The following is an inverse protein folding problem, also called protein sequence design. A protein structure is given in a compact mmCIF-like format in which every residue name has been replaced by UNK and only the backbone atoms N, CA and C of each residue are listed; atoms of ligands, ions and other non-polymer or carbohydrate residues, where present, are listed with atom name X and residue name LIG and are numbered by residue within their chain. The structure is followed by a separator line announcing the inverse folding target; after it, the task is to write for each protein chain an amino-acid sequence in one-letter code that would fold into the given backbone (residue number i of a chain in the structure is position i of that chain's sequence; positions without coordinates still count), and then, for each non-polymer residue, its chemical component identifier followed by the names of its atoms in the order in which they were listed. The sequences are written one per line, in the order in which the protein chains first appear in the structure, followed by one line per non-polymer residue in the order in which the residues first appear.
data_IF_031685336080
#
_entry.id   IF_031685336080
#
_cell.length_a   1.000
_cell.length_b   1.000
_cell.length_c   1.000
_cell.angle_alpha   90.00
_cell.angle_beta   90.00
_cell.angle_gamma   90.00
#
_symmetry.space_group_name_H-M   'P 1'
#
loop_
_entity.id
_entity.type
_entity.pdbx_description
1 polymer ?
#
# COMPACT_ATOMS: atom_id res chain seq x y z
N UNK A 1 26.58 -16.38 12.06
CA UNK A 1 25.39 -16.14 11.00
C UNK A 1 25.43 -15.11 9.63
N UNK A 2 25.27 -15.55 8.58
CA UNK A 2 26.04 -14.90 7.26
C UNK A 2 25.13 -13.21 7.62
N UNK A 3 25.97 -12.31 7.20
CA UNK A 3 25.57 -10.89 7.14
C UNK A 3 24.55 -10.84 5.91
N UNK A 4 22.94 -10.78 5.98
CA UNK A 4 21.97 -10.85 4.85
C UNK A 4 22.58 -9.33 4.91
N UNK A 5 23.36 -9.44 3.56
CA UNK A 5 23.55 -7.49 3.16
C UNK A 5 21.90 -7.54 2.46
N UNK A 6 22.16 -5.68 3.11
CA UNK A 6 20.53 -5.24 2.79
C UNK A 6 19.97 -5.44 1.48
N UNK A 7 18.89 -5.58 1.13
CA UNK A 7 18.50 -5.78 -0.01
C UNK A 7 18.50 -4.70 -0.73
N UNK A 8 19.71 -4.43 -1.66
CA UNK A 8 19.73 -3.39 -2.74
C UNK A 8 18.50 -2.58 -3.06
N UNK A 9 18.19 -1.59 -3.13
CA UNK A 9 16.49 -0.08 -2.94
C UNK A 9 16.17 -0.80 -4.52
N UNK A 10 15.26 -0.71 -4.71
CA UNK A 10 14.87 -1.56 -5.89
C UNK A 10 14.98 0.07 -6.98
N UNK A 11 14.96 0.05 -8.20
CA UNK A 11 14.91 0.81 -9.47
C UNK A 11 14.11 1.38 -9.28
N UNK A 12 13.19 1.63 -9.13
CA UNK A 12 11.51 2.47 -9.10
C UNK A 12 11.21 3.23 -7.91
N UNK A 13 10.73 3.98 -8.26
CA UNK A 13 10.38 5.09 -7.24
C UNK A 13 8.52 4.87 -6.53
N UNK A 14 7.94 5.07 -7.70
CA UNK A 14 6.13 4.52 -7.76
C UNK A 14 5.96 3.50 -8.46
N UNK A 15 5.83 2.56 -7.78
CA UNK A 15 5.39 1.41 -8.65
C UNK A 15 3.73 0.88 -8.79
N UNK A 16 3.62 0.48 -10.17
CA UNK A 16 2.55 0.02 -9.75
C UNK A 16 2.51 -1.16 -10.44
N UNK A 17 1.36 -1.97 -10.19
CA UNK A 17 1.06 -3.07 -10.93
C UNK A 17 -0.27 -3.31 -11.82
N UNK A 18 -0.62 -3.78 -13.09
CA UNK A 18 -1.83 -3.24 -14.18
C UNK A 18 -2.02 -3.82 -14.98
N UNK A 19 -2.67 -4.35 -15.34
CA UNK A 19 -3.90 -4.50 -16.71
C UNK A 19 -3.57 -3.93 -17.69
N UNK A 20 -3.27 -4.13 -18.97
CA UNK A 20 -2.52 -3.36 -19.89
C UNK A 20 -3.59 -3.72 -21.12
N UNK A 21 -4.26 -2.34 -21.82
CA UNK A 21 -5.26 -2.14 -22.81
C UNK A 21 -5.06 -3.41 -23.63
N UNK A 22 -4.00 -4.13 -23.88
CA UNK A 22 -3.82 -5.31 -24.56
C UNK A 22 -4.29 -6.74 -24.21
N UNK A 23 -4.55 -6.78 -22.65
CA UNK A 23 -5.23 -7.78 -21.38
C UNK A 23 -4.21 -8.37 -20.80
N UNK A 24 -2.95 -8.01 -20.81
CA UNK A 24 -1.62 -8.61 -20.20
C UNK A 24 -0.84 -7.71 -18.56
N UNK A 25 -0.98 -8.86 -17.67
CA UNK A 25 -0.71 -8.05 -16.61
C UNK A 25 1.07 -7.72 -16.80
N UNK A 26 1.43 -6.55 -16.26
CA UNK A 26 2.73 -5.83 -15.90
C UNK A 26 3.09 -5.14 -14.68
N UNK A 27 4.09 -4.94 -14.62
CA UNK A 27 3.98 -3.86 -13.75
C UNK A 27 5.14 -2.65 -14.13
N UNK A 28 5.04 -1.81 -12.95
CA UNK A 28 6.33 -0.29 -13.63
C UNK A 28 5.89 0.68 -12.85
N UNK A 29 6.68 1.24 -13.19
CA UNK A 29 6.58 2.89 -12.86
C UNK A 29 5.97 4.07 -13.69
N UNK A 30 4.99 4.93 -13.44
CA UNK A 30 4.47 5.97 -14.08
C UNK A 30 5.08 6.77 -14.28
N UNK A 31 4.88 6.84 -16.04
CA UNK A 31 5.72 8.20 -16.93
C UNK A 31 6.02 9.46 -16.14
N UNK A 32 4.73 10.11 -15.57
CA UNK A 32 4.69 11.55 -14.72
C UNK A 32 4.65 10.87 -13.60
N UNK A 33 5.57 11.00 -12.42
CA UNK A 33 6.02 11.20 -11.12
C UNK A 33 4.87 12.10 -10.09
N UNK A 34 4.22 13.15 -10.79
CA UNK A 34 2.94 13.70 -9.97
C UNK A 34 1.79 12.99 -10.05
N UNK A 35 1.46 12.28 -11.09
CA UNK A 35 -0.17 11.61 -11.31
C UNK A 35 -0.21 10.84 -10.39
N UNK A 36 -1.50 11.32 -9.82
CA UNK A 36 -2.46 10.63 -9.21
C UNK A 36 -2.92 9.50 -10.19
N UNK A 37 -2.55 8.31 -9.40
CA UNK A 37 -3.25 7.33 -10.50
C UNK A 37 -4.67 6.94 -10.35
N UNK A 38 -5.42 6.91 -9.17
CA UNK A 38 -6.55 6.78 -8.87
C UNK A 38 -7.39 7.75 -9.29
N UNK A 39 -6.91 8.77 -8.89
CA UNK A 39 -7.91 9.86 -9.87
C UNK A 39 -7.58 9.75 -11.20
N UNK A 40 -6.61 9.65 -12.06
CA UNK A 40 -6.52 9.52 -13.50
C UNK A 40 -7.58 8.35 -13.97
N UNK A 41 -7.30 7.30 -13.09
CA UNK A 41 -8.03 6.18 -13.48
C UNK A 41 -9.13 6.57 -13.48
N UNK A 42 -9.86 6.86 -12.17
CA UNK A 42 -11.64 7.12 -12.11
C UNK A 42 -12.04 8.10 -13.08
N UNK A 43 -11.11 9.41 -13.46
CA UNK A 43 -11.41 10.30 -14.58
C UNK A 43 -11.09 9.53 -15.91
N UNK A 44 -10.69 8.59 -16.28
CA UNK A 44 -10.65 7.86 -17.69
C UNK A 44 -9.45 8.52 -18.30
N UNK A 45 -8.45 9.29 -17.51
CA UNK A 45 -7.38 9.71 -18.12
C UNK A 45 -6.41 8.34 -18.61
N UNK A 46 -4.99 8.61 -19.48
CA UNK A 46 -4.31 8.17 -19.76
C UNK A 46 -3.49 7.91 -18.74
N UNK A 47 -3.43 6.55 -18.09
CA UNK A 47 -2.03 6.33 -16.98
C UNK A 47 -0.73 5.36 -17.84
N UNK A 48 -0.17 6.22 -18.27
CA UNK A 48 0.83 5.65 -18.80
C UNK A 48 2.14 4.98 -18.18
N UNK A 49 2.99 3.77 -18.30
CA UNK A 49 3.66 3.46 -17.31
C UNK A 49 5.28 3.05 -17.67
N UNK A 50 6.02 3.22 -17.65
CA UNK A 50 7.73 2.50 -18.05
C UNK A 50 7.87 1.16 -17.47
N UNK A 51 7.56 0.42 -18.27
CA UNK A 51 7.38 -1.06 -17.83
C UNK A 51 8.46 -1.98 -17.10
N UNK A 52 8.52 -2.44 -16.14
CA UNK A 52 9.51 -3.25 -15.71
C UNK A 52 9.69 -4.47 -15.90
N UNK A 53 10.50 -5.61 -16.09
CA UNK A 53 10.42 -7.12 -16.56
C UNK A 53 10.32 -8.08 -15.59
N UNK A 54 9.10 -7.66 -14.21
CA UNK A 54 8.41 -8.22 -13.38
C UNK A 54 7.13 -8.27 -13.49
N UNK A 55 6.11 -8.84 -11.97
CA UNK A 55 5.28 -9.23 -11.91
C UNK A 55 4.92 -8.27 -10.36
N UNK A 56 5.91 -8.09 -9.36
CA UNK A 56 5.49 -7.48 -8.23
C UNK A 56 6.20 -6.49 -7.20
N UNK A 57 6.25 -5.65 -6.36
CA UNK A 57 6.74 -4.79 -5.89
C UNK A 57 7.83 -5.37 -4.78
N UNK A 58 7.91 -7.03 -4.67
CA UNK A 58 9.20 -7.76 -3.42
C UNK A 58 10.08 -7.88 -4.77
N UNK A 59 9.56 -7.98 -5.75
CA UNK A 59 11.27 -8.66 -6.94
C UNK A 59 11.83 -7.22 -7.06
N UNK A 60 12.98 -7.12 -6.50
CA UNK A 60 13.85 -6.19 -6.92
C UNK A 60 14.99 -6.23 -7.74
N UNK A 61 14.91 -7.05 -8.34
CA UNK A 61 16.29 -7.91 -9.38
C UNK A 61 15.29 -7.13 -10.78
N UNK A 62 14.47 -6.55 -10.83
CA UNK A 62 13.86 -6.36 -11.65
C UNK A 62 14.62 -4.99 -12.75
N UNK A 63 14.19 -5.16 -13.83
CA UNK A 63 14.88 -3.73 -15.14
C UNK A 63 13.90 -3.30 -15.56
N UNK A 64 13.82 -1.45 -15.96
CA UNK A 64 13.24 -1.08 -16.80
C UNK A 64 13.26 -1.80 -18.13
N UNK A 65 12.43 -2.18 -19.11
CA UNK A 65 12.33 -2.66 -20.25
C UNK A 65 12.72 -2.09 -21.55
N UNK A 66 12.18 -0.47 -21.39
CA UNK A 66 12.67 0.26 -22.10
C UNK A 66 11.10 1.17 -22.96
N UNK A 67 9.92 -0.05 -22.43
CA UNK A 67 8.38 -0.15 -23.06
C UNK A 67 7.68 0.54 -21.90
N UNK A 68 6.75 1.91 -22.95
CA UNK A 68 5.97 2.21 -21.89
C UNK A 68 4.50 1.90 -22.95
N UNK A 69 3.46 1.61 -21.87
CA UNK A 69 2.25 0.93 -21.72
C UNK A 69 1.34 1.16 -21.29
N UNK A 70 0.00 1.54 -21.72
CA UNK A 70 -1.25 2.37 -20.97
C UNK A 70 -1.52 1.61 -20.19
N UNK A 71 -2.02 1.69 -18.79
CA UNK A 71 -3.16 0.94 -17.68
C UNK A 71 -4.46 0.84 -18.40
N UNK A 72 -5.07 0.47 -18.11
CA UNK A 72 -6.29 -0.16 -18.46
C UNK A 72 -6.87 -0.44 -17.36
N UNK A 73 -6.77 -0.87 -15.75
CA UNK A 73 -7.17 -1.26 -14.61
C UNK A 73 -5.72 -1.30 -13.52
N UNK A 74 -5.80 -0.78 -12.50
CA UNK A 74 -4.75 -0.97 -11.37
C UNK A 74 -4.98 -2.46 -10.62
N UNK A 75 -4.35 -2.74 -10.19
CA UNK A 75 -4.13 -3.63 -9.38
C UNK A 75 -3.62 -3.80 -8.38
N UNK A 76 -3.37 -4.31 -6.95
CA UNK A 76 -2.76 -4.10 -5.80
C UNK A 76 -1.09 -4.51 -5.86
N UNK A 77 -0.37 -3.86 -5.05
CA UNK A 77 1.25 -3.64 -5.96
C UNK A 77 1.92 -5.29 -5.36
N UNK A 78 1.12 -5.76 -4.64
CA UNK A 78 1.77 -7.22 -4.24
C UNK A 78 0.58 -8.44 -4.72
N UNK A 79 0.49 -9.69 -4.20
CA UNK A 79 -0.34 -10.49 -4.79
C UNK A 79 -1.03 -11.01 -3.35
N UNK A 80 -2.13 -11.86 -3.30
CA UNK A 80 -2.62 -12.28 -1.83
C UNK A 80 -1.50 -13.49 -1.23
N UNK A 81 -0.82 -14.28 -2.10
CA UNK A 81 0.68 -15.37 -1.67
C UNK A 81 0.87 -14.18 -0.83
N UNK A 82 1.49 -12.97 -1.28
CA UNK A 82 3.06 -12.27 -1.39
C UNK A 82 2.91 -11.86 0.16
N UNK A 83 1.19 -10.96 0.36
CA UNK A 83 1.01 -10.87 1.42
C UNK A 83 0.96 -11.44 2.95
N UNK A 84 0.59 -12.48 2.42
CA UNK A 84 0.47 -13.35 2.98
C UNK A 84 -0.44 -13.47 4.69
N UNK A 85 0.31 -12.23 5.82
CA UNK A 85 -0.63 -11.79 7.34
C UNK A 85 -0.74 -10.18 6.96
N UNK A 86 -1.74 -9.46 6.76
CA UNK A 86 -1.86 -8.22 6.74
C UNK A 86 -2.15 -7.97 8.35
N UNK A 87 -1.00 -6.82 8.67
CA UNK A 87 -1.03 -6.53 10.20
C UNK A 87 -1.30 -5.02 10.29
N UNK A 88 -2.58 -4.91 11.38
CA UNK A 88 -2.96 -3.42 11.11
C UNK A 88 -2.80 -2.93 12.25
N UNK A 89 -2.54 -1.80 12.70
CA UNK A 89 -2.78 -0.80 14.45
C UNK A 89 -3.71 -0.12 14.85
N UNK A 90 -4.86 -0.36 15.53
CA UNK A 90 -6.04 0.28 15.81
C UNK A 90 -5.41 1.45 16.62
N UNK A 91 -6.22 2.53 16.72
CA UNK A 91 -6.28 3.56 17.39
C UNK A 91 -5.15 4.45 17.27
N UNK A 92 -4.39 4.75 16.00
CA UNK A 92 -3.32 4.49 15.84
C UNK A 92 -3.03 6.10 15.27
N UNK A 93 -4.38 7.29 15.33
CA UNK A 93 -4.63 8.12 14.93
C UNK A 93 -5.78 9.02 16.24
N UNK A 94 -5.10 10.46 17.31
CA UNK A 94 -5.05 10.61 18.23
C UNK A 94 -6.92 11.24 18.37
N UNK A 95 -7.06 11.75 17.09
CA UNK A 95 -8.02 12.84 16.83
C UNK A 95 -9.57 11.44 16.41
N UNK A 96 -9.35 10.19 16.00
CA UNK A 96 -9.83 9.48 15.84
C UNK A 96 -10.12 8.53 17.39
N UNK A 97 -9.65 8.15 17.73
CA UNK A 97 -9.58 8.19 19.49
C UNK A 97 -10.55 8.60 20.22
N UNK A 98 -10.63 10.48 20.18
CA UNK A 98 -11.53 11.13 20.63
C UNK A 98 -12.49 11.19 20.20
N UNK A 99 -12.76 10.90 18.38
CA UNK A 99 -14.28 10.64 18.11
C UNK A 99 -15.21 9.87 18.63
N UNK A 100 -14.21 8.21 18.84
CA UNK A 100 -14.92 6.92 19.08
C UNK A 100 -15.36 7.24 21.01
N UNK A 101 -14.87 8.33 21.38
CA UNK A 101 -14.75 8.67 22.82
C UNK A 101 -13.74 7.29 23.84
N UNK A 102 -12.50 6.73 22.72
CA UNK A 102 -12.06 5.53 23.47
C UNK A 102 -10.73 6.63 24.72
N UNK A 103 -10.35 5.74 25.51
CA UNK A 103 -9.31 5.96 26.21
C UNK A 103 -7.88 5.76 25.01
N UNK A 104 -6.90 6.77 24.33
CA UNK A 104 -5.83 5.85 24.46
C UNK A 104 -4.78 4.66 24.66
N UNK A 105 -4.63 3.73 23.96
CA UNK A 105 -3.95 2.40 24.81
C UNK A 105 -2.99 3.01 25.05
N UNK A 106 -2.17 2.08 25.70
CA UNK A 106 -0.88 2.11 26.55
C UNK A 106 0.17 1.31 25.88
N UNK A 107 -0.44 0.50 24.83
CA UNK A 107 0.23 -0.74 24.04
C UNK A 107 -0.35 -0.30 22.78
N UNK A 108 0.20 -0.22 21.29
CA UNK A 108 -0.24 -0.08 20.30
C UNK A 108 -1.34 -1.57 19.91
N UNK A 109 -2.43 -1.48 19.84
CA UNK A 109 -3.36 -2.46 18.96
C UNK A 109 -3.09 -2.82 17.71
N UNK A 110 -2.78 -4.26 18.08
CA UNK A 110 -2.34 -5.10 16.79
C UNK A 110 -3.42 -5.88 16.68
N UNK A 111 -3.96 -5.97 15.42
CA UNK A 111 -4.77 -6.90 14.65
C UNK A 111 -4.91 -7.33 13.39
N UNK A 112 -4.82 -8.49 12.98
CA UNK A 112 -4.64 -8.86 11.22
C UNK A 112 -5.76 -9.11 10.99
N UNK A 113 -5.54 -9.23 9.38
CA UNK A 113 -6.20 -9.49 8.14
C UNK A 113 -5.83 -10.38 7.21
N UNK A 114 -7.01 -11.58 6.97
CA UNK A 114 -6.29 -12.62 5.84
C UNK A 114 -6.00 -11.73 4.66
N UNK A 115 -4.92 -12.54 3.75
CA UNK A 115 -4.55 -11.88 2.92
C UNK A 115 -5.77 -11.82 1.31
N UNK A 116 -6.79 -12.74 2.12
CA UNK A 116 -8.10 -12.73 0.63
C UNK A 116 -8.47 -11.32 1.29
N UNK A 117 -8.67 -10.78 2.14
CA UNK A 117 -9.20 -9.62 2.02
C UNK A 117 -9.08 -8.74 1.04
N UNK A 118 -7.30 -8.55 0.60
CA UNK A 118 -6.94 -7.83 -0.95
C UNK A 118 -8.16 -8.02 -2.00
N UNK A 119 -8.06 -6.16 -2.29
CA UNK A 119 -8.67 -6.18 -3.26
C UNK A 119 -8.49 -5.10 -4.51
N UNK A 120 -8.48 -5.28 -5.58
CA UNK A 120 -8.05 -4.26 -6.19
C UNK A 120 -8.54 -2.52 -6.25
N UNK A 121 -7.66 -1.76 -6.14
CA UNK A 121 -8.05 0.09 -5.96
C UNK A 121 -9.49 0.15 -6.74
N UNK A 122 -10.24 -0.48 -8.00
CA UNK A 122 -10.95 0.19 -8.13
C UNK A 122 -12.24 -1.31 -8.52
N UNK A 123 -11.80 -1.88 -7.35
CA UNK A 123 -12.96 -3.39 -7.81
C UNK A 123 -14.10 -2.78 -6.29
N UNK A 124 -14.80 -3.47 -6.79
CA UNK A 124 -16.57 -3.38 -5.73
C UNK A 124 -15.92 -3.76 -4.28
N UNK A 125 -16.32 -3.36 -3.24
CA UNK A 125 -16.49 -3.74 -1.96
C UNK A 125 -17.93 -4.49 -1.56
N UNK A 126 -17.99 -5.91 -1.88
CA UNK A 126 -19.10 -6.81 -1.69
C UNK A 126 -19.15 -6.78 0.08
N UNK A 127 -20.38 -5.94 0.56
CA UNK A 127 -20.78 -5.87 2.09
C UNK A 127 -21.66 -6.87 2.21
N UNK A 128 -21.47 -8.16 3.15
CA UNK A 128 -22.47 -9.30 3.53
C UNK A 128 -23.48 -8.02 4.48
N UNK A 129 -25.32 -8.62 3.90
CA UNK A 129 -26.08 -7.58 4.45
C UNK A 129 -26.24 -7.75 6.14
N UNK A 130 -25.47 -8.48 6.77
CA UNK A 130 -26.07 -8.48 8.06
C UNK A 130 -24.97 -7.18 8.72
N UNK A 131 -23.93 -6.80 8.28
CA UNK A 131 -22.66 -5.40 7.97
C UNK A 131 -22.69 -4.42 7.61
N UNK A 132 -23.40 -4.26 6.84
CA UNK A 132 -24.07 -3.66 5.69
C UNK A 132 -24.62 -1.74 6.55
N UNK A 133 -25.03 -1.76 7.89
CA UNK A 133 -25.69 -1.12 8.80
C UNK A 133 -24.56 -0.25 9.93
N UNK A 134 -23.68 -0.99 10.23
CA UNK A 134 -21.95 -1.28 10.72
C UNK A 134 -20.92 -0.87 9.63
N UNK A 135 -20.62 -0.85 8.72
CA UNK A 135 -19.48 -0.80 7.54
C UNK A 135 -19.19 0.15 8.22
N UNK A 136 -17.71 0.90 8.31
CA UNK A 136 -16.96 2.20 7.99
C UNK A 136 -16.31 2.11 7.10
N UNK A 137 -15.50 3.12 6.44
CA UNK A 137 -14.28 3.24 5.58
C UNK A 137 -13.68 4.18 6.63
N UNK A 138 -12.18 3.24 6.42
CA UNK A 138 -10.70 3.83 7.54
C UNK A 138 -9.98 4.27 5.75
N UNK A 139 -9.51 4.98 5.73
CA UNK A 139 -8.44 5.73 5.14
C UNK A 139 -6.78 5.06 5.99
N UNK A 140 -5.94 4.21 5.90
CA UNK A 140 -4.59 4.03 6.47
C UNK A 140 -3.67 4.01 5.27
N UNK A 141 -2.79 4.82 5.59
CA UNK A 141 -1.08 4.60 5.21
C UNK A 141 -0.64 3.16 5.56
N UNK A 142 -0.56 2.46 4.25
CA UNK A 142 -0.18 0.75 4.47
C UNK A 142 1.28 0.86 4.19
N UNK A 143 2.02 -0.11 4.50
CA UNK A 143 3.58 -0.07 4.21
C UNK A 143 3.98 -2.07 4.05
N UNK A 144 4.87 -2.08 2.71
CA UNK A 144 4.90 -3.39 2.29
C UNK A 144 6.34 -3.77 2.79
N UNK A 145 6.44 -4.77 3.32
CA UNK A 145 7.87 -5.25 3.72
C UNK A 145 8.27 -5.70 2.66
N UNK A 146 9.12 -5.94 2.12
CA UNK A 146 10.42 -6.39 1.50
C UNK A 146 11.43 -7.24 2.11
N UNK A 147 11.48 -7.29 3.00
CA UNK A 147 12.25 -8.40 3.40
C UNK A 147 12.02 -9.23 4.80
N UNK A 148 12.10 -10.26 5.16
CA UNK A 148 11.86 -10.70 6.55
C UNK A 148 12.81 -10.46 7.84
N UNK A 149 11.85 -9.63 8.80
CA UNK A 149 12.13 -8.87 9.91
C UNK A 149 11.92 -8.95 11.27
N UNK A 150 12.30 -8.85 12.18
CA UNK A 150 12.46 -9.40 13.60
C UNK A 150 13.15 -8.85 14.01
N UNK A 151 13.05 -8.54 15.78
CA UNK A 151 13.33 -7.48 16.69
C UNK A 151 14.26 -6.08 16.21
N UNK A 152 13.55 -5.14 15.59
CA UNK A 152 13.89 -4.27 14.88
C UNK A 152 14.04 -3.06 15.14
N UNK A 153 14.96 -2.29 15.69
CA UNK A 153 14.69 -1.16 16.40
C UNK A 153 14.42 -0.24 15.62
N UNK A 154 13.60 1.15 16.18
CA UNK A 154 13.07 2.05 15.57
C UNK A 154 14.03 2.87 14.48
N UNK A 155 14.85 2.80 14.81
CA UNK A 155 16.12 3.63 13.95
C UNK A 155 16.65 3.29 12.58
N UNK A 156 16.61 1.36 12.89
CA UNK A 156 16.59 0.84 12.08
C UNK A 156 14.94 0.25 11.08
N UNK A 157 14.25 0.72 11.53
CA UNK A 157 12.80 0.57 10.62
C UNK A 157 13.01 0.77 8.96
N UNK A 158 13.45 1.60 8.47
CA UNK A 158 13.62 2.07 6.98
C UNK A 158 14.80 1.69 6.46
N UNK A 159 16.29 1.15 7.22
CA UNK A 159 17.20 1.31 6.45
C UNK A 159 18.40 -0.25 7.03
N UNK A 160 17.84 -0.78 8.09
CA UNK A 160 18.49 -1.19 8.75
C UNK A 160 18.77 -3.24 8.30
N UNK A 161 19.70 -3.88 8.27
CA UNK A 161 19.93 -5.37 8.30
C UNK A 161 18.76 -5.75 7.90
N UNK A 162 18.16 -6.45 7.47
CA UNK A 162 16.62 -7.55 7.58
C UNK A 162 15.30 -6.84 7.58
N UNK A 163 15.70 -5.38 7.36
CA UNK A 163 14.39 -4.69 7.53
C UNK A 163 14.46 -3.80 5.24
N UNK A 164 13.97 -5.17 5.02
CA UNK A 164 13.03 -4.43 3.84
C UNK A 164 11.98 -3.89 3.76
N UNK A 165 12.22 -2.87 4.92
CA UNK A 165 10.10 -2.01 5.26
C UNK A 165 10.83 -0.91 4.14
N UNK A 166 9.80 -1.54 2.99
CA UNK A 166 9.64 -0.28 2.09
C UNK A 166 8.35 0.09 2.54
N UNK A 167 7.96 1.12 3.36
CA UNK A 167 7.47 2.22 4.08
C UNK A 167 6.98 3.52 2.54
N UNK A 168 6.45 2.53 1.73
CA UNK A 168 5.85 3.65 0.74
C UNK A 168 4.23 3.75 0.64
N UNK A 169 3.85 5.10 1.14
CA UNK A 169 2.37 5.31 1.15
C UNK A 169 1.51 5.00 0.04
N UNK A 170 0.92 3.42 0.04
CA UNK A 170 -0.17 3.58 -0.70
C UNK A 170 -1.53 4.16 -0.42
N UNK A 171 -1.97 4.85 -0.02
CA UNK A 171 -3.70 5.30 0.72
C UNK A 171 -4.18 4.27 0.38
N UNK A 172 -4.86 2.88 1.86
CA UNK A 172 -5.29 2.02 1.49
C UNK A 172 -6.71 2.03 1.98
N UNK A 173 -7.96 2.45 1.32
CA UNK A 173 -9.11 2.41 1.61
C UNK A 173 -9.65 1.04 2.10
N UNK A 174 -9.97 0.83 3.56
CA UNK A 174 -10.76 0.02 4.17
C UNK A 174 -12.22 0.13 4.04
N UNK A 175 -12.89 -0.98 3.53
CA UNK A 175 -14.28 -1.18 4.54
C UNK A 175 -14.18 -2.14 5.47
N UNK A 176 -14.82 -1.81 6.93
CA UNK A 176 -14.58 -2.79 7.80
C UNK A 176 -15.61 -2.81 8.52
N UNK A 177 -16.50 -3.76 9.41
CA UNK A 177 -16.72 -3.60 10.72
C UNK A 177 -16.02 -4.36 11.79
N UNK A 178 -16.15 -3.56 12.88
CA UNK A 178 -15.34 -4.25 13.91
C UNK A 178 -15.02 -5.57 14.14
N UNK A 179 -15.75 -6.65 14.10
CA UNK A 179 -16.41 -8.14 14.04
C UNK A 179 -15.69 -8.70 12.84
N UNK A 180 -15.11 -8.21 12.05
CA UNK A 180 -14.23 -9.02 11.21
C UNK A 180 -14.23 -9.21 9.58
N UNK A 181 -15.45 -8.58 9.06
CA UNK A 181 -15.93 -8.33 7.57
C UNK A 181 -14.82 -7.42 6.95
N UNK A 182 -14.01 -7.29 6.59
CA UNK A 182 -13.11 -6.64 5.94
C UNK A 182 -12.50 -6.54 4.17
N UNK A 183 -12.20 -5.87 3.75
CA UNK A 183 -11.61 -5.92 2.67
C UNK A 183 -10.53 -4.50 2.72
N UNK A 184 -9.71 -4.29 2.13
CA UNK A 184 -8.28 -3.85 2.11
C UNK A 184 -8.22 -3.51 0.24
N UNK A 185 -8.29 -1.89 0.27
CA UNK A 185 -8.07 -1.93 -1.35
C UNK A 185 -6.79 -0.72 -1.27
N UNK A 186 -5.58 -1.27 -2.25
CA UNK A 186 -4.69 0.13 -1.89
C UNK A 186 -5.37 0.65 -3.08
N UNK A 187 -5.32 2.27 -2.78
CA UNK A 187 -6.30 3.30 -3.53
C UNK A 187 -4.39 4.15 -4.22
N UNK A 188 -4.52 4.03 -5.37
CA UNK A 188 -3.22 5.40 -6.10
C UNK A 188 -3.54 6.56 -5.57
N UNK A 189 -4.17 7.17 -4.98
CA UNK A 189 -4.07 8.56 -4.31
C UNK A 189 -3.17 9.12 -3.90
N UNK A 190 -2.44 10.08 -3.81
CA UNK A 190 -1.94 10.80 -3.54
C UNK A 190 -2.83 11.48 -2.57
N UNK A 191 -2.35 11.79 -0.95
CA UNK A 191 -3.23 11.74 -0.13
C UNK A 191 -3.33 13.20 0.01
N UNK A 192 -3.65 14.14 -0.62
CA UNK A 192 -4.23 15.25 -0.67
C UNK A 192 -5.81 15.37 -0.53
N UNK A 193 -6.88 15.44 0.66
CA UNK A 193 -6.48 16.43 1.62
C UNK A 193 -7.23 16.49 2.73
N UNK A 194 -6.59 17.11 3.82
CA UNK A 194 -7.13 16.82 5.26
C UNK A 194 -5.77 17.99 5.90
N UNK A 195 -5.48 18.94 6.08
CA UNK A 195 -4.88 20.09 6.48
C UNK A 195 -3.28 19.70 7.45
N UNK A 196 -2.68 18.68 6.80
CA UNK A 196 -1.17 18.39 7.23
C UNK A 196 -0.31 18.09 6.56
N UNK A 197 0.43 18.93 5.39
CA UNK A 197 1.50 19.19 4.57
C UNK A 197 2.31 17.59 4.32
N UNK A 198 2.09 16.50 3.85
CA UNK A 198 3.12 15.61 4.18
C UNK A 198 3.66 15.61 2.80
N UNK A 199 4.92 16.16 2.41
CA UNK A 199 4.95 16.36 0.89
C UNK A 199 6.54 15.30 0.61
N UNK A 200 6.54 14.87 -0.42
CA UNK A 200 7.65 13.58 -0.47
C UNK A 200 9.02 13.54 0.33
N UNK A 201 9.47 14.55 1.04
CA UNK A 201 10.64 15.10 1.86
C UNK A 201 10.08 14.44 3.57
N UNK A 202 9.01 14.67 3.81
CA UNK A 202 8.29 15.06 5.22
C UNK A 202 8.57 13.26 5.58
N UNK A 203 8.08 11.82 4.71
CA UNK A 203 8.78 10.79 4.88
C UNK A 203 10.23 10.49 5.57
N UNK A 204 11.31 11.48 5.52
CA UNK A 204 12.47 11.35 5.91
C UNK A 204 12.42 12.01 7.38
N UNK A 205 11.46 12.63 7.89
CA UNK A 205 11.57 13.12 9.16
C UNK A 205 10.64 12.97 10.11
N UNK A 206 10.47 11.52 9.91
CA UNK A 206 9.93 10.50 10.67
C UNK A 206 10.92 9.95 12.27
N UNK A 207 12.26 11.17 12.07
CA UNK A 207 13.06 10.34 13.07
C UNK A 207 13.27 11.04 14.62
#
# INVERSE_FOLDING_TARGET
MPSATAPDLPIWNRFVRFIGEDGNEYCGEPVDSELDVGLAMEQNEPVMVKLLNGISALDFDVIFTGRVVRAREILTPITPAEAGTIRCIGLNYTDHAAEMKLALPTNPEVFFKPSTCLNAPSSPIHLPALAASSADLEVELAVVLGADAKDVSATDAMHGPGTGVEARAAGSERVGVEDGYCCLSFGGYNAEEGDSHIDGNSLRDWT
#
